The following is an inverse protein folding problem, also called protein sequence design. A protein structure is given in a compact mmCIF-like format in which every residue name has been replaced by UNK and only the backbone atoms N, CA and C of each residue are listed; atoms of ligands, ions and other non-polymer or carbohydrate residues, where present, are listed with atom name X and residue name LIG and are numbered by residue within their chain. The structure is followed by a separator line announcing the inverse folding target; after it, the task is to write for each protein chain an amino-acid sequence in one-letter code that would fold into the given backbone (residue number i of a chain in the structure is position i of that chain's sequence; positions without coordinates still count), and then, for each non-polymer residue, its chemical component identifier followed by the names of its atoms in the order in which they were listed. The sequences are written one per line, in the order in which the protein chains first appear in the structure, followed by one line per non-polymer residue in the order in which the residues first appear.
data_IF_551955250622
#
_entry.id   IF_551955250622
#
_cell.length_a   1.000
_cell.length_b   1.000
_cell.length_c   1.000
_cell.angle_alpha   90.00
_cell.angle_beta   90.00
_cell.angle_gamma   90.00
#
_symmetry.space_group_name_H-M   'P 1'
#
loop_
_entity.id
_entity.type
_entity.pdbx_description
1 polymer ?
#
# COMPACT_ATOMS: atom_id res chain seq x y z
N UNK A 1 75.71 6.56 -44.98
CA UNK A 1 75.60 7.65 -45.63
C UNK A 1 74.57 7.21 -46.69
N UNK A 2 73.01 7.08 -45.91
CA UNK A 2 72.07 7.98 -46.47
C UNK A 2 70.95 7.87 -47.86
N UNK A 3 70.21 7.83 -47.96
CA UNK A 3 68.85 7.99 -47.54
C UNK A 3 68.24 6.83 -47.82
N UNK A 4 66.97 6.35 -46.96
CA UNK A 4 65.35 6.28 -46.38
C UNK A 4 64.02 6.61 -48.07
N UNK A 5 63.46 6.07 -47.69
CA UNK A 5 61.90 6.68 -48.82
C UNK A 5 61.80 4.50 -48.85
N UNK A 6 60.74 4.00 -48.23
CA UNK A 6 59.45 4.45 -48.23
C UNK A 6 58.11 3.61 -49.15
N UNK A 7 57.56 2.56 -48.59
CA UNK A 7 56.38 2.41 -48.95
C UNK A 7 55.28 1.30 -48.59
N UNK A 8 54.60 1.28 -47.49
CA UNK A 8 53.33 0.97 -47.05
C UNK A 8 52.13 0.70 -47.87
N UNK A 9 51.73 0.09 -47.73
CA UNK A 9 50.18 -0.44 -48.49
C UNK A 9 49.59 -1.22 -47.55
N UNK A 10 48.79 -0.76 -46.37
CA UNK A 10 47.48 -0.31 -46.20
C UNK A 10 46.11 -1.48 -46.02
N UNK A 11 46.78 -2.07 -45.07
CA UNK A 11 45.50 -2.92 -44.34
C UNK A 11 44.13 -2.35 -43.12
N UNK A 12 43.93 -1.50 -43.87
CA UNK A 12 42.72 -0.68 -43.21
C UNK A 12 41.20 -0.77 -44.02
N UNK A 13 40.62 -1.86 -43.12
CA UNK A 13 39.33 -1.54 -44.01
C UNK A 13 38.52 -2.61 -43.44
N UNK A 14 38.62 -2.97 -42.17
CA UNK A 14 38.21 -4.04 -41.36
C UNK A 14 37.58 -3.72 -39.96
N UNK A 15 38.18 -2.95 -39.25
CA UNK A 15 38.26 -2.16 -37.82
C UNK A 15 36.63 -1.94 -37.77
N UNK A 16 36.30 -0.63 -39.27
CA UNK A 16 35.30 0.42 -39.42
C UNK A 16 33.90 -0.32 -38.91
N UNK A 17 33.59 -1.20 -39.88
CA UNK A 17 32.40 -2.16 -40.51
C UNK A 17 31.97 -2.85 -39.25
N UNK A 18 33.09 -3.31 -38.22
CA UNK A 18 32.36 -4.08 -36.61
C UNK A 18 32.40 -3.31 -35.91
N UNK A 19 32.60 -2.11 -36.21
CA UNK A 19 31.72 -0.37 -34.66
C UNK A 19 31.04 -0.44 -35.49
N UNK A 20 30.23 -0.23 -36.92
CA UNK A 20 28.81 0.05 -37.47
C UNK A 20 27.97 -0.55 -36.46
N UNK A 21 28.24 -2.03 -36.86
CA UNK A 21 27.35 -3.32 -36.42
C UNK A 21 27.03 -3.21 -35.32
N UNK A 22 28.09 -3.27 -33.91
CA UNK A 22 27.83 -3.57 -33.04
C UNK A 22 26.79 -1.41 -32.15
N UNK A 23 26.89 -0.69 -33.07
CA UNK A 23 26.53 0.82 -32.48
C UNK A 23 24.90 0.46 -33.13
N UNK A 24 24.75 -0.48 -33.95
CA UNK A 24 23.26 -0.31 -34.65
C UNK A 24 22.80 -1.42 -33.47
N UNK A 25 23.27 -2.51 -33.17
CA UNK A 25 22.60 -3.26 -32.33
C UNK A 25 22.58 -2.73 -30.62
N UNK A 26 23.38 -1.85 -30.16
CA UNK A 26 22.83 -1.26 -29.43
C UNK A 26 21.94 -0.33 -28.78
N UNK A 27 21.82 0.37 -30.10
CA UNK A 27 20.75 1.30 -30.37
C UNK A 27 19.16 0.55 -30.83
N UNK A 28 19.39 -0.49 -30.98
CA UNK A 28 18.12 -1.55 -31.13
C UNK A 28 17.50 -1.54 -29.78
N UNK A 29 17.91 -2.24 -29.26
CA UNK A 29 18.43 -2.80 -27.78
C UNK A 29 17.60 -1.65 -26.51
N UNK A 30 18.08 -0.41 -27.02
CA UNK A 30 17.66 0.46 -26.26
C UNK A 30 16.21 0.71 -26.25
N UNK A 31 15.73 0.45 -27.74
CA UNK A 31 13.91 1.14 -27.83
C UNK A 31 13.33 -0.03 -27.39
N UNK A 32 13.23 -1.56 -27.20
CA UNK A 32 12.78 -2.17 -26.36
C UNK A 32 12.72 -1.93 -24.65
N UNK A 33 13.74 -1.26 -24.44
CA UNK A 33 13.46 -1.33 -22.78
C UNK A 33 12.77 0.21 -22.08
N UNK A 34 11.67 0.40 -22.86
CA UNK A 34 10.39 1.41 -23.02
C UNK A 34 9.25 0.79 -23.01
N UNK A 35 9.19 -0.07 -22.97
CA UNK A 35 7.15 -0.63 -23.34
C UNK A 35 7.51 -1.37 -22.03
N UNK A 36 7.75 -0.98 -20.74
CA UNK A 36 7.46 -1.22 -19.32
C UNK A 36 7.33 0.20 -18.80
N UNK A 37 6.43 1.41 -19.38
CA UNK A 37 5.56 2.36 -19.07
C UNK A 37 4.77 1.00 -18.50
N UNK A 38 4.52 1.00 -16.64
CA UNK A 38 3.34 1.15 -15.99
C UNK A 38 2.60 2.04 -16.17
N UNK A 39 1.46 1.62 -17.51
CA UNK A 39 0.53 2.06 -17.82
C UNK A 39 -0.42 2.08 -16.67
N UNK A 40 -0.31 3.04 -15.78
CA UNK A 40 -0.85 3.58 -14.32
C UNK A 40 -2.86 4.00 -15.03
N UNK A 41 -3.33 2.57 -14.50
CA UNK A 41 -4.70 2.71 -14.82
C UNK A 41 -5.24 4.02 -13.97
N UNK A 42 -5.16 4.92 -14.64
CA UNK A 42 -5.62 6.39 -14.03
C UNK A 42 -7.31 6.30 -13.69
N UNK A 43 -7.84 5.65 -12.58
CA UNK A 43 -9.55 5.42 -12.70
C UNK A 43 -9.55 7.18 -12.40
N UNK A 44 -10.83 7.01 -12.66
CA UNK A 44 -11.39 8.29 -13.56
C UNK A 44 -12.26 8.75 -11.74
N UNK A 45 -11.84 10.12 -11.41
CA UNK A 45 -12.03 10.50 -10.06
C UNK A 45 -13.58 10.32 -9.79
N UNK A 46 -13.93 9.62 -8.43
CA UNK A 46 -15.31 8.77 -8.74
C UNK A 46 -14.95 9.35 -6.88
N UNK A 47 -15.37 10.33 -6.39
CA UNK A 47 -15.54 11.38 -4.98
C UNK A 47 -16.81 10.37 -4.47
N UNK A 48 -16.72 10.01 -3.01
CA UNK A 48 -17.99 9.75 -2.51
C UNK A 48 -19.07 10.77 -2.68
N UNK A 49 -19.88 10.67 -2.47
CA UNK A 49 -21.47 11.64 -2.85
C UNK A 49 -22.63 11.50 -1.69
N UNK A 50 -23.32 12.56 -1.25
CA UNK A 50 -24.29 12.53 -0.61
C UNK A 50 -25.37 11.16 -0.61
N UNK A 51 -25.78 11.17 -2.14
CA UNK A 51 -26.67 9.99 -2.21
C UNK A 51 -25.92 8.41 -2.16
N UNK A 52 -24.76 8.03 -2.29
CA UNK A 52 -24.41 7.46 -1.97
C UNK A 52 -23.91 7.00 -0.02
N UNK A 53 -23.81 7.88 0.38
CA UNK A 53 -23.64 8.39 1.75
C UNK A 53 -25.26 7.80 2.54
N UNK A 54 -26.55 8.61 1.84
CA UNK A 54 -27.77 8.20 2.40
C UNK A 54 -27.72 6.46 2.04
N UNK A 55 -27.40 6.02 0.67
CA UNK A 55 -27.89 4.62 0.64
C UNK A 55 -26.79 3.82 1.46
N UNK A 56 -25.53 4.27 1.85
CA UNK A 56 -24.41 3.00 2.72
C UNK A 56 -24.86 3.53 4.04
N UNK A 57 -25.28 4.61 4.50
CA UNK A 57 -25.04 4.75 5.76
C UNK A 57 -26.63 4.34 6.72
N UNK A 58 -26.26 3.46 7.95
CA UNK A 58 -26.98 2.10 8.60
C UNK A 58 -26.66 2.63 9.98
N UNK A 59 -27.38 1.96 10.86
CA UNK A 59 -27.96 2.08 12.82
C UNK A 59 -27.62 3.33 13.38
N UNK A 60 -28.83 3.87 13.60
CA UNK A 60 -29.13 4.74 14.06
C UNK A 60 -28.88 4.71 16.13
N UNK A 61 -27.94 6.01 16.10
CA UNK A 61 -27.83 5.36 17.81
C UNK A 61 -27.60 7.26 17.94
N UNK A 62 -28.13 7.03 19.65
CA UNK A 62 -27.59 8.51 20.08
C UNK A 62 -26.46 8.73 20.15
N UNK A 63 -25.93 10.01 19.98
CA UNK A 63 -24.38 10.86 19.96
C UNK A 63 -24.12 10.70 21.70
N UNK A 64 -23.03 11.30 21.89
CA UNK A 64 -22.18 10.57 23.12
C UNK A 64 -22.79 12.07 24.19
N UNK A 65 -23.62 12.71 23.67
CA UNK A 65 -24.19 13.95 24.63
C UNK A 65 -25.75 13.47 25.19
N UNK A 66 -26.39 12.36 24.51
CA UNK A 66 -27.53 11.46 24.57
C UNK A 66 -28.73 12.74 23.96
N UNK A 67 -27.88 13.88 23.39
CA UNK A 67 -29.05 15.12 22.79
C UNK A 67 -29.44 15.08 21.47
N UNK A 68 -28.92 13.99 20.15
CA UNK A 68 -28.76 13.99 18.32
C UNK A 68 -29.02 12.42 18.84
N UNK A 69 -29.42 12.01 17.40
CA UNK A 69 -29.27 10.37 16.80
C UNK A 69 -28.48 11.10 15.61
N UNK A 70 -27.10 10.04 15.32
CA UNK A 70 -26.65 9.87 14.22
C UNK A 70 -26.79 8.45 13.95
N UNK A 71 -26.42 8.24 12.37
CA UNK A 71 -25.65 7.10 11.62
C UNK A 71 -24.20 6.89 12.34
N UNK A 72 -24.20 5.46 12.34
CA UNK A 72 -23.10 5.19 13.57
C UNK A 72 -22.39 3.76 12.36
N UNK A 73 -22.75 3.54 11.46
CA UNK A 73 -22.39 2.39 10.44
C UNK A 73 -22.57 3.09 8.90
N UNK A 74 -21.33 3.07 8.18
CA UNK A 74 -21.45 2.84 6.75
C UNK A 74 -20.89 2.13 5.80
N UNK A 75 -21.19 1.54 4.63
CA UNK A 75 -20.99 0.67 3.99
C UNK A 75 -20.98 1.39 2.74
N UNK A 76 -19.66 1.22 1.68
CA UNK A 76 -19.71 1.72 0.42
C UNK A 76 -18.60 0.76 -0.43
N UNK A 77 -19.31 -0.12 -0.64
CA UNK A 77 -18.53 -1.39 -1.01
C UNK A 77 -18.55 -0.86 -2.54
N UNK A 78 -17.71 -1.31 -3.30
CA UNK A 78 -18.05 -1.55 -5.00
C UNK A 78 -18.41 -0.67 -5.74
N UNK A 79 -18.42 0.53 -5.60
CA UNK A 79 -18.42 1.86 -6.13
C UNK A 79 -17.00 2.54 -6.48
N UNK A 80 -16.35 2.06 -7.15
CA UNK A 80 -15.16 3.06 -7.51
C UNK A 80 -14.28 3.83 -6.91
N UNK A 81 -14.29 3.93 -5.86
CA UNK A 81 -14.32 5.70 -5.00
C UNK A 81 -12.94 5.59 -5.24
N UNK A 82 -12.42 6.87 -5.35
CA UNK A 82 -11.04 7.50 -5.24
C UNK A 82 -10.81 8.11 -4.70
N UNK A 83 -12.26 9.11 -3.79
CA UNK A 83 -11.95 9.87 -2.92
C UNK A 83 -13.07 9.42 -1.81
N UNK A 84 -12.68 9.97 -0.30
CA UNK A 84 -13.77 9.94 0.62
C UNK A 84 -13.74 10.91 1.45
N UNK A 85 -13.51 12.28 0.94
CA UNK A 85 -12.89 13.65 1.75
C UNK A 85 -14.25 13.80 2.34
N UNK A 86 -15.76 13.47 1.96
CA UNK A 86 -16.62 13.74 2.42
C UNK A 86 -17.03 13.37 4.02
N UNK A 87 -16.43 11.96 4.20
CA UNK A 87 -16.04 11.08 5.67
C UNK A 87 -15.85 12.03 6.57
N UNK A 88 -14.98 13.21 6.45
CA UNK A 88 -14.69 14.01 7.69
C UNK A 88 -15.86 14.76 8.62
N UNK A 89 -16.42 14.76 7.62
CA UNK A 89 -17.85 15.58 8.69
C UNK A 89 -18.66 14.67 9.29
N UNK A 90 -18.32 13.35 9.27
CA UNK A 90 -19.60 12.33 9.53
C UNK A 90 -18.80 11.49 10.98
N UNK A 91 -18.23 12.63 11.80
CA UNK A 91 -17.60 12.35 12.73
C UNK A 91 -18.29 11.15 14.03
N UNK A 92 -19.31 10.57 13.53
CA UNK A 92 -20.27 9.70 14.93
C UNK A 92 -20.08 8.30 14.42
N UNK A 93 -19.84 8.23 13.10
CA UNK A 93 -19.26 7.00 12.37
C UNK A 93 -18.17 6.24 13.06
N UNK A 94 -18.48 4.38 13.36
CA UNK A 94 -17.97 3.66 14.33
C UNK A 94 -17.51 2.55 13.30
N UNK A 95 -18.69 1.97 12.55
CA UNK A 95 -18.03 0.86 11.61
C UNK A 95 -17.79 1.43 10.21
N UNK A 96 -17.24 1.47 9.42
CA UNK A 96 -16.78 1.90 8.04
C UNK A 96 -16.50 0.82 7.10
N UNK A 97 -17.30 0.11 6.30
CA UNK A 97 -16.48 -0.62 5.16
C UNK A 97 -16.49 0.31 3.91
N UNK A 98 -14.87 0.92 3.27
CA UNK A 98 -15.12 1.59 2.38
C UNK A 98 -13.94 0.29 0.91
N UNK A 99 -14.44 -0.93 1.43
CA UNK A 99 -13.46 -2.00 0.45
C UNK A 99 -14.11 -2.20 -0.89
N UNK A 100 -13.25 -2.21 -1.87
CA UNK A 100 -13.66 -3.17 -3.34
C UNK A 100 -13.37 -1.54 -3.80
N UNK A 101 -12.94 -0.51 -3.83
CA UNK A 101 -12.48 0.56 -4.41
C UNK A 101 -11.23 1.10 -4.68
N UNK A 102 -10.86 2.01 -5.35
CA UNK A 102 -9.42 2.62 -5.97
C UNK A 102 -9.01 3.92 -5.08
N UNK A 103 -8.94 3.72 -3.50
CA UNK A 103 -8.55 4.37 -2.76
C UNK A 103 -7.32 4.50 -2.76
N UNK A 104 -6.72 5.72 -2.53
CA UNK A 104 -5.01 5.78 -2.68
C UNK A 104 -5.02 6.61 -1.20
N UNK A 105 -5.83 7.10 -0.30
CA UNK A 105 -5.80 8.28 0.74
C UNK A 105 -6.94 7.70 1.45
N UNK A 106 -6.18 7.51 2.76
CA UNK A 106 -7.78 7.63 4.04
C UNK A 106 -7.34 8.26 5.42
N UNK A 107 -6.62 9.61 4.72
CA UNK A 107 -6.46 10.50 5.68
C UNK A 107 -8.03 11.03 6.07
N UNK A 108 -8.83 11.61 5.22
CA UNK A 108 -10.58 11.66 5.27
C UNK A 108 -10.80 11.17 7.07
N UNK A 109 -10.41 9.90 7.12
CA UNK A 109 -10.93 8.58 8.18
C UNK A 109 -9.89 9.19 9.49
N UNK A 110 -9.08 10.31 9.69
CA UNK A 110 -8.47 10.57 10.74
C UNK A 110 -9.31 12.05 11.62
N UNK A 111 -10.36 12.32 11.18
CA UNK A 111 -11.79 12.69 11.88
C UNK A 111 -12.55 12.24 12.55
N UNK A 112 -12.46 10.68 12.39
CA UNK A 112 -13.01 9.48 12.70
C UNK A 112 -12.44 9.15 14.41
N UNK A 113 -12.59 10.01 15.29
CA UNK A 113 -12.38 10.08 16.48
C UNK A 113 -13.14 9.16 17.57
N UNK A 114 -14.15 8.47 17.10
CA UNK A 114 -14.97 7.05 17.79
C UNK A 114 -14.78 5.67 16.69
N UNK A 115 -13.97 5.87 15.97
CA UNK A 115 -14.47 4.64 14.86
C UNK A 115 -13.92 3.10 15.88
N UNK A 116 -14.66 2.02 15.62
CA UNK A 116 -14.35 1.14 16.28
C UNK A 116 -13.72 0.00 15.80
N UNK A 117 -14.23 -0.05 13.93
CA UNK A 117 -14.10 -1.13 12.84
C UNK A 117 -13.97 -0.41 11.83
N UNK A 118 -13.10 -0.39 11.24
CA UNK A 118 -12.19 -0.26 9.61
C UNK A 118 -12.28 -1.29 8.62
N UNK A 119 -12.96 -1.32 7.68
CA UNK A 119 -12.70 -2.03 6.61
C UNK A 119 -12.37 -1.20 5.44
N UNK A 120 -10.75 -1.61 5.05
CA UNK A 120 -10.22 -0.65 3.34
C UNK A 120 -9.46 -2.16 2.68
N UNK A 121 -10.30 -3.03 2.58
CA UNK A 121 -9.93 -4.28 1.86
C UNK A 121 -9.97 -4.36 0.50
N UNK A 122 -9.23 -4.27 -0.48
CA UNK A 122 -9.20 -4.37 -2.04
C UNK A 122 -9.33 -3.11 -2.53
N UNK A 123 -8.28 -2.35 -2.30
CA UNK A 123 -7.96 -0.52 -2.51
C UNK A 123 -6.55 -0.79 -2.96
N UNK A 124 -6.11 0.38 -3.37
CA UNK A 124 -4.73 1.00 -3.95
C UNK A 124 -4.05 1.95 -2.43
N UNK A 125 -3.66 1.09 -1.41
CA UNK A 125 -3.39 1.80 -0.45
C UNK A 125 -1.90 1.52 -0.45
N UNK A 126 -1.18 2.55 -0.84
CA UNK A 126 -0.01 2.27 -0.45
C UNK A 126 0.89 2.41 1.25
N UNK A 127 -0.06 2.70 2.23
CA UNK A 127 0.44 2.81 3.66
C UNK A 127 -1.07 3.00 4.27
N UNK A 128 -0.95 2.13 5.42
CA UNK A 128 -2.17 2.47 6.28
C UNK A 128 -2.19 3.43 7.97
N UNK A 129 -0.91 4.43 7.29
CA UNK A 129 -1.07 5.43 8.61
C UNK A 129 -2.02 6.28 8.49
N UNK A 130 -2.98 6.44 10.01
CA UNK A 130 -3.53 6.98 10.11
C UNK A 130 -3.25 7.55 11.34
N UNK A 131 -3.64 8.53 12.20
CA UNK A 131 -3.46 9.49 13.20
C UNK A 131 -4.10 8.17 14.16
N UNK A 132 -3.73 8.26 15.62
CA UNK A 132 -3.98 7.66 16.86
C UNK A 132 -5.53 7.64 16.73
N UNK A 133 -6.09 6.61 16.26
CA UNK A 133 -7.30 6.24 16.53
C UNK A 133 -7.80 5.47 18.08
N UNK A 134 -8.61 6.12 19.25
CA UNK A 134 -8.07 5.81 20.03
C UNK A 134 -9.39 4.87 20.61
N UNK A 135 -9.92 4.28 20.17
CA UNK A 135 -11.11 3.18 20.63
C UNK A 135 -11.06 2.22 19.02
N UNK A 136 -10.17 2.29 18.02
CA UNK A 136 -10.27 1.52 16.70
C UNK A 136 -10.01 0.23 17.27
N UNK A 137 -10.83 -1.03 17.24
CA UNK A 137 -10.45 -2.67 17.66
C UNK A 137 -10.32 -3.38 16.62
N UNK A 138 -10.66 -3.43 15.59
CA UNK A 138 -10.45 -4.54 13.98
C UNK A 138 -10.30 -3.32 12.72
N UNK A 139 -9.22 -3.73 12.62
CA UNK A 139 -8.85 -2.82 10.82
C UNK A 139 -8.38 -4.13 9.90
N UNK A 140 -8.95 -3.88 8.94
CA UNK A 140 -8.30 -4.61 7.92
C UNK A 140 -8.30 -3.64 6.37
N UNK A 141 -6.75 -4.11 6.24
CA UNK A 141 -6.35 -3.28 4.90
C UNK A 141 -5.88 -4.22 3.54
N UNK A 142 -6.75 -5.82 3.69
CA UNK A 142 -6.44 -6.97 3.13
C UNK A 142 -6.04 -6.51 1.36
N UNK A 143 -5.22 -7.40 0.62
CA UNK A 143 -5.10 -6.84 -0.43
C UNK A 143 -5.20 -5.35 -1.05
N UNK A 144 -4.02 -4.77 -0.66
CA UNK A 144 -3.56 -3.60 -0.95
C UNK A 144 -2.37 -3.49 -1.35
N UNK A 145 -1.59 -2.42 -1.67
CA UNK A 145 -0.34 -2.27 -1.89
C UNK A 145 0.89 -1.79 -0.92
N UNK A 146 0.23 -1.74 0.45
CA UNK A 146 0.98 -1.51 1.60
C UNK A 146 2.31 -2.13 1.29
N UNK A 147 3.53 -1.27 1.55
CA UNK A 147 4.90 -1.95 1.79
C UNK A 147 5.62 -1.97 3.40
N UNK A 148 5.09 -1.11 4.33
CA UNK A 148 5.42 -1.00 5.79
C UNK A 148 4.34 -0.81 6.41
N UNK A 149 4.22 -0.98 7.88
CA UNK A 149 3.42 -0.74 9.11
C UNK A 149 3.74 0.36 9.36
N UNK A 150 4.51 1.52 9.27
CA UNK A 150 4.47 2.56 10.02
C UNK A 150 3.17 3.18 9.81
N UNK A 151 2.56 4.11 10.78
CA UNK A 151 1.56 4.72 11.48
C UNK A 151 0.19 4.00 12.26
N UNK A 152 0.47 2.79 12.47
CA UNK A 152 -0.43 1.88 12.63
C UNK A 152 -0.10 1.99 13.64
N UNK A 153 -0.82 3.24 14.96
CA UNK A 153 -0.23 3.50 16.36
C UNK A 153 -1.64 3.55 16.84
N UNK A 154 -2.56 2.48 17.31
CA UNK A 154 -4.20 2.41 17.71
C UNK A 154 -4.31 1.91 19.24
N UNK A 155 -4.01 2.49 20.42
CA UNK A 155 -4.13 1.78 21.51
C UNK A 155 -5.48 0.86 22.34
N UNK A 156 -6.31 0.66 21.48
CA UNK A 156 -7.63 -0.94 21.44
C UNK A 156 -7.75 -1.17 20.34
N UNK A 157 -6.76 -1.53 19.37
CA UNK A 157 -6.80 -2.56 18.36
C UNK A 157 -6.38 -3.89 18.85
N UNK A 158 -7.02 -4.73 18.65
CA UNK A 158 -7.08 -6.07 18.94
C UNK A 158 -6.93 -6.94 17.42
N UNK A 159 -7.59 -6.41 16.51
CA UNK A 159 -6.99 -7.38 15.25
C UNK A 159 -6.58 -6.32 14.16
N UNK A 160 -5.29 -6.84 13.40
CA UNK A 160 -5.27 -6.16 12.33
C UNK A 160 -5.03 -7.15 11.07
N UNK A 161 -5.69 -6.89 10.51
CA UNK A 161 -5.11 -7.85 8.75
C UNK A 161 -4.58 -6.34 7.86
N UNK A 162 -3.68 -7.37 7.40
CA UNK A 162 -2.47 -7.23 6.05
C UNK A 162 -2.43 -7.75 5.10
N UNK A 163 -3.20 -9.02 4.96
CA UNK A 163 -3.05 -10.37 3.87
C UNK A 163 -2.66 -9.30 2.93
N UNK A 164 -2.14 -9.82 2.27
CA UNK A 164 -1.83 -10.06 0.38
C UNK A 164 -1.23 -8.69 -0.08
N UNK A 165 -0.15 -8.40 1.36
CA UNK A 165 0.19 -6.92 0.92
C UNK A 165 1.49 -6.98 0.24
N UNK A 166 2.04 -5.40 0.19
CA UNK A 166 3.78 -5.81 -0.32
C UNK A 166 4.88 -5.68 0.68
N UNK A 167 4.48 -6.02 2.24
CA UNK A 167 5.47 -6.13 3.13
C UNK A 167 6.28 -6.66 3.16
N UNK A 168 7.93 -6.30 3.06
CA UNK A 168 8.80 -7.00 3.44
C UNK A 168 9.36 -7.29 4.61
N UNK A 169 9.33 -6.06 5.54
CA UNK A 169 10.08 -5.86 6.96
C UNK A 169 8.86 -5.24 7.58
N UNK A 170 8.54 -6.15 9.24
CA UNK A 170 7.60 -4.97 9.37
C UNK A 170 8.10 -3.75 10.73
N UNK A 171 8.25 -2.56 10.46
CA UNK A 171 8.56 -1.53 11.45
C UNK A 171 7.47 -0.81 11.81
N UNK A 172 7.44 -0.01 12.82
CA UNK A 172 6.49 0.89 13.52
C UNK A 172 5.63 0.23 14.27
N UNK A 173 5.41 -0.92 14.37
CA UNK A 173 4.65 -1.20 15.60
C UNK A 173 4.88 -1.50 16.55
N UNK A 174 5.27 -0.63 17.00
CA UNK A 174 5.37 -0.55 19.09
C UNK A 174 4.66 -1.14 20.31
N UNK A 175 5.11 -1.81 20.29
CA UNK A 175 4.50 -2.37 21.79
C UNK A 175 4.03 -1.40 22.96
N UNK A 176 4.42 -0.38 23.05
CA UNK A 176 3.79 0.03 23.80
C UNK A 176 2.92 1.11 23.71
N UNK A 177 2.36 1.19 21.97
CA UNK A 177 1.46 1.57 21.91
C UNK A 177 0.25 0.74 21.50
N UNK A 178 0.96 -0.70 20.81
CA UNK A 178 -0.30 -1.56 20.28
C UNK A 178 -0.63 -2.53 21.71
N UNK A 179 -0.71 -1.98 22.82
CA UNK A 179 -1.05 -2.84 23.77
C UNK A 179 -2.48 -3.63 23.76
N UNK A 180 -3.12 -3.93 23.08
CA UNK A 180 -4.22 -4.55 23.04
C UNK A 180 -4.23 -5.43 21.58
N UNK A 181 -3.29 -5.50 20.88
CA UNK A 181 -3.14 -6.02 19.64
C UNK A 181 -2.59 -7.37 20.12
N UNK A 182 -3.70 -8.76 19.68
CA UNK A 182 -3.84 -10.27 20.05
C UNK A 182 -3.70 -10.67 18.46
N UNK A 183 -3.95 -10.16 17.21
CA UNK A 183 -4.42 -10.87 16.18
C UNK A 183 -3.64 -10.40 14.70
N UNK A 184 -2.68 -10.83 14.53
CA UNK A 184 -1.98 -10.14 13.46
C UNK A 184 -2.03 -11.36 12.25
N UNK A 185 -2.54 -10.72 10.41
CA UNK A 185 -2.63 -11.60 9.40
C UNK A 185 -1.82 -10.43 9.04
N UNK A 186 -0.98 -11.52 7.81
CA UNK A 186 0.56 -11.19 6.94
C UNK A 186 1.01 -11.93 6.30
N UNK A 187 -0.22 -13.07 6.07
CA UNK A 187 -0.29 -14.15 4.89
C UNK A 187 -0.20 -13.45 3.47
N UNK A 188 0.67 -13.67 1.98
CA UNK A 188 0.69 -13.21 1.27
C UNK A 188 1.21 -11.53 0.69
N UNK A 189 2.31 -11.54 2.20
CA UNK A 189 3.32 -10.64 2.33
C UNK A 189 4.09 -10.95 0.99
N UNK A 190 5.51 -10.22 1.91
CA UNK A 190 6.80 -10.61 1.26
C UNK A 190 7.85 -10.70 2.30
N UNK A 191 7.50 -10.86 3.20
CA UNK A 191 8.19 -10.96 4.68
C UNK A 191 9.67 -12.05 4.49
N UNK A 192 10.39 -10.80 5.09
CA UNK A 192 12.09 -11.65 4.86
C UNK A 192 12.58 -11.90 5.84
N UNK A 193 11.82 -11.30 7.29
CA UNK A 193 12.05 -11.77 8.08
C UNK A 193 11.21 -11.57 9.31
N UNK A 194 11.05 -11.80 10.36
CA UNK A 194 10.28 -11.83 11.86
C UNK A 194 10.78 -10.35 12.56
N UNK A 195 12.15 -10.07 12.43
CA UNK A 195 12.42 -8.69 13.33
C UNK A 195 11.34 -7.47 13.00
N UNK A 196 11.29 -6.76 14.01
CA UNK A 196 10.45 -6.12 14.13
C UNK A 196 8.75 -6.04 14.54
N UNK A 197 8.78 -8.01 14.47
CA UNK A 197 7.24 -7.72 15.15
C UNK A 197 7.46 -8.15 16.76
N UNK A 198 7.39 -7.53 17.44
CA UNK A 198 7.84 -7.16 19.04
C UNK A 198 6.26 -7.08 19.61
N UNK A 199 5.17 -8.21 19.78
CA UNK A 199 4.08 -7.46 20.04
C UNK A 199 4.05 -8.55 21.46
N UNK A 200 3.80 -8.40 22.43
CA UNK A 200 4.11 -9.29 23.67
C UNK A 200 2.57 -9.49 24.08
N UNK A 201 1.29 -8.89 23.72
CA UNK A 201 0.09 -9.65 23.70
C UNK A 201 -0.43 -10.48 22.27
N UNK A 202 0.03 -10.69 21.68
CA UNK A 202 0.21 -11.32 20.40
C UNK A 202 -0.42 -12.57 20.98
N UNK A 203 -1.63 -13.38 20.13
CA UNK A 203 -2.00 -14.43 20.53
C UNK A 203 -2.53 -15.37 19.40
N UNK A 204 -1.93 -14.94 18.07
CA UNK A 204 -2.68 -14.98 16.47
C UNK A 204 -1.66 -14.79 15.97
N UNK A 205 -0.62 -15.38 15.09
CA UNK A 205 0.35 -14.55 14.07
C UNK A 205 0.01 -15.58 12.93
N UNK A 206 -0.49 -14.78 11.91
CA UNK A 206 -0.42 -15.66 10.41
C UNK A 206 0.30 -14.95 9.62
N UNK A 207 1.33 -15.55 9.52
CA UNK A 207 2.55 -14.99 8.58
C UNK A 207 3.32 -15.91 7.48
N UNK A 208 3.41 -16.09 6.26
CA UNK A 208 4.53 -16.73 5.78
C UNK A 208 5.83 -16.00 4.96
N UNK A 209 7.14 -16.65 5.02
CA UNK A 209 8.38 -16.23 5.16
C UNK A 209 8.52 -16.40 3.47
N UNK A 210 9.15 -15.70 2.41
CA UNK A 210 9.88 -16.14 1.34
C UNK A 210 11.41 -16.58 2.20
N UNK A 211 11.27 -17.85 1.89
CA UNK A 211 12.58 -18.21 1.90
C UNK A 211 13.81 -17.69 0.64
N UNK A 212 14.20 -16.97 0.98
CA UNK A 212 15.55 -16.24 0.31
C UNK A 212 16.34 -17.36 0.30
N UNK A 213 16.63 -18.43 -0.18
CA UNK A 213 18.12 -19.20 0.22
C UNK A 213 19.37 -18.88 0.03
N UNK A 214 20.48 -19.43 0.20
CA UNK A 214 21.23 -18.35 0.70
C UNK A 214 22.02 -17.99 -1.16
N UNK A 215 21.56 -16.51 -1.12
CA UNK A 215 22.27 -15.98 -2.47
C UNK A 215 24.25 -16.55 -2.36
N UNK A 216 24.39 -17.36 -2.68
CA UNK A 216 25.86 -18.28 -3.06
C UNK A 216 26.23 -16.87 -4.20
N UNK A 217 27.47 -16.43 -3.22
CA UNK A 217 28.42 -15.33 -3.49
C UNK A 217 28.94 -15.56 -4.78
#
# INVERSE_FOLDING_TARGET
MSDEDDLEDFDADQDDLEKEEEERETEEWEDYRKEGEDLSEEWLPTPLTEDMMKEGLSLLCKTGNGLAHAYVKLEVKERDLTDIYLLRSYIHLRYVDVSENHLTDLSPLNFLTHLLWLKADSNHLRSARLNELPYLQVASFAYNQITDTEGISHPRLGSLDLKGNRIRMVTGLDPQKLISLHTLELRGNQIETTLGINLPKLKNLFLEIKDTGPKTP
#
